data_IF_148222265588
#
_entry.id   IF_148222265588
#
_cell.length_a   1.000
_cell.length_b   1.000
_cell.length_c   1.000
_cell.angle_alpha   90.00
_cell.angle_beta   90.00
_cell.angle_gamma   90.00
#
_symmetry.space_group_name_H-M   'P 1'
#
loop_
_entity.id
_entity.type
_entity.pdbx_description
1 polymer ?
#
# COMPACT_ATOMS: atom_id res chain seq x y z
N UNK A 1 -31.01 40.37 35.06
CA UNK A 1 -30.42 39.30 34.76
C UNK A 1 -30.61 38.00 35.68
N UNK A 2 -31.47 37.13 35.25
CA UNK A 2 -31.95 36.06 36.14
C UNK A 2 -31.29 34.87 35.54
N UNK A 3 -30.91 33.67 36.13
CA UNK A 3 -30.16 32.99 36.69
C UNK A 3 -30.51 31.83 35.90
N UNK A 4 -30.04 31.33 34.58
CA UNK A 4 -30.29 30.20 33.90
C UNK A 4 -30.46 28.91 34.96
N UNK A 5 -31.90 28.57 35.49
CA UNK A 5 -32.14 27.13 36.07
C UNK A 5 -31.53 25.85 35.50
N UNK A 6 -30.81 25.16 35.43
CA UNK A 6 -30.42 23.90 34.50
C UNK A 6 -31.62 23.11 35.07
N UNK A 7 -32.41 22.41 34.24
CA UNK A 7 -33.19 21.02 34.12
C UNK A 7 -32.34 19.88 34.54
N UNK A 8 -33.11 19.27 35.49
CA UNK A 8 -32.70 17.89 35.56
C UNK A 8 -32.33 16.89 34.05
N UNK A 9 -31.16 16.32 34.73
CA UNK A 9 -30.46 15.16 33.50
C UNK A 9 -31.91 13.90 33.78
N UNK A 10 -32.60 13.76 33.30
CA UNK A 10 -33.35 12.32 32.46
C UNK A 10 -33.85 12.64 31.41
N UNK A 11 -33.00 11.19 30.37
CA UNK A 11 -33.73 10.84 29.27
C UNK A 11 -34.47 11.89 27.90
N UNK A 12 -33.42 12.27 27.25
CA UNK A 12 -33.37 11.79 25.85
C UNK A 12 -32.63 10.95 25.31
N UNK A 13 -33.00 9.94 25.36
CA UNK A 13 -32.58 8.57 24.28
C UNK A 13 -32.93 8.90 23.36
N UNK A 14 -32.80 9.97 21.74
CA UNK A 14 -33.31 9.66 20.92
C UNK A 14 -32.29 8.73 20.29
N UNK A 15 -33.26 7.79 19.55
CA UNK A 15 -32.76 6.60 18.62
C UNK A 15 -31.87 7.21 17.48
N UNK A 16 -30.81 7.40 17.16
CA UNK A 16 -29.87 7.43 16.20
C UNK A 16 -30.49 6.66 15.46
N UNK A 17 -31.66 6.76 14.48
CA UNK A 17 -32.52 6.59 13.43
C UNK A 17 -31.10 7.34 12.09
N UNK A 18 -30.37 6.78 11.93
CA UNK A 18 -29.60 7.39 10.50
C UNK A 18 -27.86 6.72 10.59
N UNK A 19 -27.51 5.85 11.55
CA UNK A 19 -26.12 5.03 11.29
C UNK A 19 -26.59 4.06 10.35
N UNK A 20 -27.37 3.06 10.71
CA UNK A 20 -27.38 2.19 9.90
C UNK A 20 -27.76 1.78 8.80
N UNK A 21 -28.84 2.87 8.38
CA UNK A 21 -29.74 3.11 7.01
C UNK A 21 -28.35 3.62 5.99
N UNK A 22 -27.07 4.57 6.64
CA UNK A 22 -26.40 4.99 6.19
C UNK A 22 -25.28 3.89 5.49
N UNK A 23 -24.87 2.88 6.67
CA UNK A 23 -24.03 2.21 6.42
C UNK A 23 -24.31 0.80 5.69
N UNK A 24 -25.95 0.44 5.37
CA UNK A 24 -26.46 0.20 4.48
C UNK A 24 -26.46 0.45 3.13
N UNK A 25 -26.68 1.52 3.06
CA UNK A 25 -26.73 2.37 1.86
C UNK A 25 -25.12 2.63 1.63
N UNK A 26 -24.46 2.82 2.13
CA UNK A 26 -22.95 2.79 1.82
C UNK A 26 -22.79 0.89 1.32
N UNK A 27 -22.80 -0.03 1.98
CA UNK A 27 -22.67 -1.36 1.25
C UNK A 27 -23.92 -1.96 0.18
N UNK A 28 -24.59 -1.43 -0.02
CA UNK A 28 -25.46 -1.31 -1.16
C UNK A 28 -24.65 -0.67 -2.14
N UNK A 29 -24.55 0.32 -2.14
CA UNK A 29 -23.61 1.57 -3.00
C UNK A 29 -22.36 0.36 -3.00
N UNK A 30 -21.62 0.47 -2.84
CA UNK A 30 -20.36 -0.56 -3.10
C UNK A 30 -20.64 -1.90 -3.71
N UNK A 31 -21.57 -2.97 -3.22
CA UNK A 31 -21.80 -4.08 -4.13
C UNK A 31 -22.48 -3.81 -5.60
N UNK A 32 -23.42 -2.58 -5.52
CA UNK A 32 -23.98 -2.31 -6.60
C UNK A 32 -23.02 -1.51 -8.06
N UNK A 33 -21.75 -1.32 -7.00
CA UNK A 33 -20.63 -0.41 -8.14
C UNK A 33 -20.00 -1.59 -8.23
N UNK A 34 -19.58 -2.35 -7.55
CA UNK A 34 -18.83 -3.81 -7.46
C UNK A 34 -19.61 -4.67 -9.07
N UNK A 35 -20.96 -4.58 -8.94
CA UNK A 35 -21.40 -5.29 -10.27
C UNK A 35 -21.86 -4.61 -11.16
N UNK A 36 -21.65 -3.87 -11.31
CA UNK A 36 -21.73 -2.71 -12.79
C UNK A 36 -19.87 -2.51 -13.15
N UNK A 37 -19.39 -2.79 -12.18
CA UNK A 37 -17.48 -2.96 -12.75
C UNK A 37 -17.75 -4.23 -13.23
N UNK A 38 -18.09 -5.13 -12.75
CA UNK A 38 -18.18 -6.41 -13.05
C UNK A 38 -18.58 -6.60 -14.53
N UNK A 39 -19.72 -5.93 -14.61
CA UNK A 39 -20.72 -6.39 -15.71
C UNK A 39 -19.90 -5.22 -16.83
N UNK A 40 -19.52 -4.25 -16.76
CA UNK A 40 -18.27 -3.58 -17.10
C UNK A 40 -17.46 -4.14 -18.00
N UNK A 41 -16.26 -5.03 -16.94
CA UNK A 41 -15.74 -5.92 -17.42
C UNK A 41 -16.30 -7.08 -18.33
N UNK A 42 -17.70 -7.86 -17.87
CA UNK A 42 -18.00 -8.35 -18.88
C UNK A 42 -18.70 -8.21 -19.98
N UNK A 43 -19.05 -6.90 -20.21
CA UNK A 43 -19.28 -6.33 -21.63
C UNK A 43 -18.61 -5.50 -22.57
N UNK A 44 -17.27 -5.08 -21.84
CA UNK A 44 -16.39 -4.29 -22.82
C UNK A 44 -15.32 -5.84 -23.38
N UNK A 45 -15.70 -5.97 -24.68
CA UNK A 45 -15.26 -6.66 -25.49
C UNK A 45 -14.07 -6.09 -26.16
N UNK A 46 -13.61 -5.48 -25.15
CA UNK A 46 -11.96 -4.90 -25.84
C UNK A 46 -10.65 -5.77 -25.00
N UNK A 47 -10.58 -7.15 -25.14
CA UNK A 47 -9.23 -7.42 -23.83
C UNK A 47 -8.15 -6.85 -24.89
N UNK A 48 -7.44 -5.76 -24.66
CA UNK A 48 -6.06 -5.33 -25.03
C UNK A 48 -5.67 -4.35 -24.36
N UNK A 49 -4.03 -5.17 -24.12
CA UNK A 49 -2.93 -4.12 -23.36
C UNK A 49 -3.24 -3.85 -22.48
N UNK A 50 -3.57 -4.41 -21.00
CA UNK A 50 -2.77 -4.20 -19.98
C UNK A 50 -1.53 -4.91 -19.79
N UNK A 51 -0.20 -3.78 -19.13
CA UNK A 51 0.84 -4.80 -19.81
C UNK A 51 1.53 -5.63 -18.77
N UNK A 52 0.48 -6.32 -18.23
CA UNK A 52 0.90 -7.39 -17.17
C UNK A 52 1.32 -7.23 -15.79
N UNK A 53 1.41 -7.77 -14.54
CA UNK A 53 2.04 -7.48 -13.35
C UNK A 53 3.79 -7.03 -13.87
N UNK A 54 3.79 -6.15 -13.15
CA UNK A 54 5.26 -5.42 -13.69
C UNK A 54 6.05 -6.32 -12.39
N UNK A 55 7.09 -7.05 -12.57
CA UNK A 55 8.13 -7.76 -11.78
C UNK A 55 9.11 -6.44 -11.25
N UNK A 56 9.36 -6.37 -9.85
CA UNK A 56 10.12 -5.62 -9.05
C UNK A 56 11.24 -6.56 -8.77
N UNK A 57 12.84 -6.06 -8.68
CA UNK A 57 13.42 -6.72 -7.75
C UNK A 57 13.78 -5.38 -7.57
N UNK A 58 14.25 -5.60 -5.22
CA UNK A 58 15.20 -4.61 -4.65
C UNK A 58 16.10 -4.90 -4.16
N UNK A 59 17.58 -4.77 -3.91
CA UNK A 59 18.42 -5.70 -3.77
C UNK A 59 19.91 -4.40 -3.06
N UNK A 60 20.13 -4.04 -1.80
CA UNK A 60 21.09 -3.63 -1.66
C UNK A 60 22.70 -4.45 -2.28
N UNK A 61 23.58 -4.30 -2.79
CA UNK A 61 24.54 -5.05 -3.72
C UNK A 61 26.13 -4.99 -2.86
N UNK A 62 26.09 -4.77 -2.22
CA UNK A 62 27.43 -4.07 -1.37
C UNK A 62 28.72 -4.24 -2.15
N UNK A 63 28.74 -2.65 -3.26
CA UNK A 63 29.36 -2.97 -4.67
C UNK A 63 28.75 -3.89 -5.68
N UNK A 64 28.51 -3.19 -6.66
CA UNK A 64 28.10 -3.56 -7.99
C UNK A 64 29.17 -3.87 -9.00
N UNK A 65 28.95 -5.08 -9.02
CA UNK A 65 29.89 -5.95 -10.14
C UNK A 65 29.30 -6.18 -11.39
N UNK A 66 30.29 -6.68 -12.76
CA UNK A 66 29.43 -6.31 -14.17
C UNK A 66 28.57 -8.11 -13.46
N UNK A 67 29.65 -8.81 -12.54
CA UNK A 67 28.54 -10.24 -12.49
C UNK A 67 27.31 -10.15 -11.78
N UNK A 68 27.66 -9.34 -10.67
CA UNK A 68 26.19 -9.13 -9.66
C UNK A 68 25.28 -7.92 -10.86
N UNK A 69 25.78 -7.17 -11.90
CA UNK A 69 24.41 -6.62 -12.35
C UNK A 69 23.80 -7.81 -13.13
N UNK A 70 24.77 -8.96 -14.17
CA UNK A 70 24.24 -10.07 -14.89
C UNK A 70 23.21 -10.81 -14.00
N UNK A 71 23.78 -11.32 -12.92
CA UNK A 71 22.68 -12.28 -12.46
C UNK A 71 21.54 -11.36 -11.91
N UNK A 72 21.63 -10.08 -11.61
CA UNK A 72 20.70 -9.24 -11.43
C UNK A 72 19.31 -9.42 -12.57
N UNK A 73 19.92 -8.81 -13.52
CA UNK A 73 19.40 -8.67 -15.06
C UNK A 73 19.14 -10.37 -15.44
N UNK A 74 19.75 -11.36 -14.88
CA UNK A 74 18.86 -12.69 -15.16
C UNK A 74 17.88 -13.22 -14.53
N UNK A 75 17.26 -12.35 -13.32
CA UNK A 75 16.29 -12.73 -12.64
C UNK A 75 14.90 -12.23 -13.64
N UNK A 76 15.07 -11.24 -14.77
CA UNK A 76 14.19 -10.68 -15.35
C UNK A 76 13.02 -9.97 -14.92
N UNK A 77 13.42 -9.09 -14.11
CA UNK A 77 12.27 -8.02 -13.41
C UNK A 77 12.10 -7.13 -14.04
N UNK A 78 10.97 -6.31 -14.48
CA UNK A 78 11.06 -5.23 -15.22
C UNK A 78 11.92 -4.12 -15.10
N UNK A 79 11.94 -3.92 -13.45
CA UNK A 79 12.04 -3.12 -12.59
C UNK A 79 13.55 -3.30 -11.38
N UNK A 80 14.20 -2.72 -11.35
CA UNK A 80 15.80 -3.47 -10.21
C UNK A 80 15.87 -2.26 -9.51
N UNK A 81 15.45 -2.29 -8.52
CA UNK A 81 16.31 -0.97 -7.87
C UNK A 81 17.23 -1.70 -6.53
N UNK A 82 18.22 -1.05 -7.08
CA UNK A 82 19.88 -1.31 -6.15
C UNK A 82 20.33 -0.39 -5.38
N UNK A 83 20.96 -0.76 -4.51
CA UNK A 83 21.54 0.15 -3.05
C UNK A 83 22.82 -0.11 -3.10
N UNK A 84 24.06 0.66 -2.33
CA UNK A 84 24.92 0.41 -2.14
C UNK A 84 25.96 -0.14 -4.05
N UNK A 85 26.31 0.85 -5.09
CA UNK A 85 26.66 0.57 -6.25
C UNK A 85 27.55 0.38 -5.94
N UNK A 86 28.59 1.38 -5.00
CA UNK A 86 30.26 1.89 -5.04
C UNK A 86 30.77 2.22 -6.34
N UNK A 87 30.14 3.27 -7.54
CA UNK A 87 30.40 3.18 -8.97
C UNK A 87 30.88 4.71 -8.91
N UNK A 88 31.86 5.14 -9.76
CA UNK A 88 31.66 6.36 -9.86
C UNK A 88 30.74 6.50 -11.09
N UNK A 89 30.46 7.95 -11.71
CA UNK A 89 29.54 7.93 -13.01
C UNK A 89 29.73 7.38 -14.17
N UNK A 90 31.42 7.46 -14.35
CA UNK A 90 32.40 6.92 -15.19
C UNK A 90 31.90 5.21 -15.91
N UNK A 91 32.37 4.66 -14.59
CA UNK A 91 31.79 3.45 -14.36
C UNK A 91 30.65 2.92 -14.51
N UNK A 92 29.50 3.25 -14.01
CA UNK A 92 28.36 2.62 -14.21
C UNK A 92 27.62 3.11 -15.72
N UNK A 93 28.33 4.30 -16.34
CA UNK A 93 28.24 4.58 -18.02
C UNK A 93 28.54 3.30 -18.67
N UNK A 94 29.92 2.88 -18.19
CA UNK A 94 30.78 1.90 -18.83
C UNK A 94 30.02 0.35 -18.47
N UNK A 95 28.91 0.33 -17.67
CA UNK A 95 28.31 -1.01 -17.63
C UNK A 95 27.73 -1.09 -18.55
N UNK A 96 27.70 -2.62 -18.66
CA UNK A 96 26.46 -3.13 -19.89
C UNK A 96 25.14 -3.83 -19.20
N UNK A 97 24.30 -2.98 -19.83
CA UNK A 97 23.09 -3.40 -19.30
C UNK A 97 21.63 -3.52 -20.36
N UNK A 98 22.24 -4.81 -21.43
CA UNK A 98 21.67 -5.23 -22.41
C UNK A 98 20.05 -4.37 -22.91
N UNK A 99 19.35 -5.00 -22.23
CA UNK A 99 18.12 -4.77 -22.54
C UNK A 99 17.46 -3.71 -21.74
N UNK A 100 18.12 -2.86 -20.37
CA UNK A 100 17.83 -1.78 -19.32
C UNK A 100 18.47 -0.89 -19.88
N UNK A 101 17.58 -0.02 -19.29
CA UNK A 101 18.19 1.83 -18.93
C UNK A 101 18.42 1.66 -17.57
N UNK A 102 19.38 2.37 -17.33
CA UNK A 102 20.60 2.30 -16.16
C UNK A 102 20.50 4.02 -15.39
N UNK A 103 19.47 4.31 -14.42
CA UNK A 103 19.67 5.23 -14.06
C UNK A 103 20.32 5.37 -12.51
N UNK A 104 21.32 6.24 -12.37
CA UNK A 104 21.96 6.15 -11.16
C UNK A 104 22.30 7.00 -10.30
N UNK A 105 22.13 7.31 -9.14
CA UNK A 105 23.53 8.72 -8.87
C UNK A 105 24.63 7.67 -8.08
N UNK A 106 25.37 8.29 -8.18
CA UNK A 106 27.18 8.05 -7.93
C UNK A 106 27.62 8.97 -6.30
N UNK A 107 28.05 8.51 -5.41
CA UNK A 107 28.66 9.31 -4.50
C UNK A 107 29.96 9.45 -4.58
N UNK A 108 30.43 10.64 -3.97
CA UNK A 108 32.38 10.68 -4.48
C UNK A 108 32.35 10.26 -3.00
N UNK A 109 33.52 9.70 -2.86
CA UNK A 109 34.34 8.73 -1.76
C UNK A 109 33.96 7.06 -2.33
N UNK A 110 34.33 6.63 -1.20
CA UNK A 110 33.75 5.63 -0.72
C UNK A 110 32.39 4.78 -0.43
N UNK A 111 32.10 3.51 -0.76
CA UNK A 111 30.80 3.31 -0.33
C UNK A 111 29.50 4.15 -0.86
N UNK A 112 28.39 4.08 -1.02
CA UNK A 112 27.05 4.37 -1.25
C UNK A 112 26.77 4.27 -2.75
N UNK A 113 26.08 5.11 -3.18
CA UNK A 113 25.38 4.80 -4.60
C UNK A 113 24.44 4.40 -4.64
N UNK A 114 23.38 4.40 -5.47
CA UNK A 114 21.90 3.60 -5.98
C UNK A 114 21.86 3.90 -6.94
N UNK A 115 21.05 3.02 -7.62
CA UNK A 115 20.54 2.62 -8.77
C UNK A 115 19.34 2.28 -9.01
N UNK A 116 18.48 2.60 -10.52
CA UNK A 116 17.20 1.92 -10.94
C UNK A 116 17.42 1.41 -12.28
N UNK A 117 17.26 0.40 -12.46
CA UNK A 117 17.39 -0.14 -13.96
C UNK A 117 15.92 -0.49 -14.16
N UNK A 118 15.61 -0.33 -15.54
CA UNK A 118 14.05 -0.34 -15.96
C UNK A 118 14.14 -1.14 -17.50
N UNK A 119 13.67 -2.15 -17.51
CA UNK A 119 13.20 -2.61 -18.86
C UNK A 119 13.23 -1.85 -19.95
N UNK A 120 13.71 -2.02 -21.11
CA UNK A 120 13.85 -0.60 -22.19
C UNK A 120 12.43 -1.26 -22.83
N UNK A 121 11.59 -2.26 -22.64
CA UNK A 121 10.05 -2.24 -23.31
C UNK A 121 9.50 -1.26 -22.56
N UNK A 122 9.76 -0.80 -21.35
CA UNK A 122 8.80 0.40 -20.51
C UNK A 122 9.67 1.70 -20.65
N UNK A 123 9.17 2.53 -21.71
CA UNK A 123 9.24 4.35 -21.56
C UNK A 123 9.77 5.09 -20.28
N UNK A 124 11.23 5.20 -19.72
CA UNK A 124 11.43 6.07 -18.41
C UNK A 124 11.72 7.21 -18.44
N UNK A 125 12.04 7.79 -17.96
CA UNK A 125 13.23 9.06 -17.44
C UNK A 125 13.30 9.09 -16.15
N UNK A 126 14.37 9.67 -16.04
CA UNK A 126 14.67 10.41 -14.50
C UNK A 126 13.98 11.41 -13.94
N UNK A 127 13.52 11.27 -13.20
CA UNK A 127 12.89 12.77 -12.48
C UNK A 127 14.14 13.41 -11.44
N UNK A 128 14.32 15.19 -11.64
CA UNK A 128 15.45 15.59 -11.08
C UNK A 128 14.72 15.89 -10.00
N UNK A 129 15.53 15.21 -8.78
CA UNK A 129 15.61 15.99 -7.17
C UNK A 129 16.89 15.82 -6.63
N UNK A 130 17.42 16.92 -6.78
CA UNK A 130 18.93 17.80 -6.04
C UNK A 130 18.86 17.51 -4.68
N UNK A 131 19.78 16.76 -4.51
CA UNK A 131 19.96 16.32 -3.07
C UNK A 131 21.01 17.11 -2.65
N UNK A 132 20.85 18.54 -1.95
CA UNK A 132 22.00 19.35 -1.44
C UNK A 132 23.41 18.49 -0.89
N UNK A 133 24.54 19.24 -1.45
CA UNK A 133 25.85 18.23 -0.84
C UNK A 133 26.15 18.44 0.20
N UNK A 134 25.35 18.81 1.40
CA UNK A 134 26.00 19.18 2.66
C UNK A 134 24.81 17.56 3.09
N UNK A 135 23.90 17.54 2.70
CA UNK A 135 22.68 16.44 3.02
C UNK A 135 23.89 14.82 2.62
N UNK A 136 24.41 14.75 3.63
CA UNK A 136 25.08 13.37 2.97
C UNK A 136 24.18 12.19 3.83
N UNK A 137 23.12 11.99 4.25
CA UNK A 137 21.96 10.76 4.55
C UNK A 137 21.56 10.56 3.80
N UNK A 138 20.86 11.47 3.04
CA UNK A 138 20.07 10.50 2.18
C UNK A 138 20.72 10.49 0.95
N UNK A 139 21.01 9.39 -0.07
CA UNK A 139 21.30 9.24 -1.78
C UNK A 139 20.17 8.27 -2.33
N UNK A 140 19.81 9.17 -3.17
CA UNK A 140 17.97 8.56 -3.62
C UNK A 140 18.12 8.88 -5.68
N UNK A 141 18.11 7.80 -6.64
CA UNK A 141 17.30 8.31 -7.42
C UNK A 141 16.26 8.23 -8.27
N UNK A 142 15.55 8.87 -8.40
CA UNK A 142 13.50 8.61 -9.21
C UNK A 142 13.93 8.69 -10.43
N UNK A 143 12.92 7.76 -10.51
CA UNK A 143 12.69 7.53 -12.31
C UNK A 143 10.94 7.31 -12.31
N UNK A 144 10.61 8.32 -13.33
CA UNK A 144 9.37 8.16 -13.94
C UNK A 144 9.44 6.94 -15.05
N UNK A 145 8.47 5.90 -14.56
CA UNK A 145 8.14 4.79 -15.09
C UNK A 145 7.05 5.25 -15.94
N UNK A 146 6.51 4.97 -17.61
CA UNK A 146 5.52 5.66 -18.33
C UNK A 146 4.73 3.90 -18.39
N UNK A 147 3.54 3.67 -17.98
CA UNK A 147 2.81 2.55 -17.79
C UNK A 147 1.85 2.51 -18.86
N UNK A 148 0.70 1.95 -19.42
CA UNK A 148 -0.18 1.95 -19.95
C UNK A 148 -1.08 3.21 -19.89
N UNK A 149 -1.60 3.48 -20.52
CA UNK A 149 -2.95 4.47 -20.71
C UNK A 149 -2.73 5.60 -19.73
N UNK A 150 -1.49 6.40 -19.82
CA UNK A 150 -0.83 7.80 -19.54
C UNK A 150 -0.87 7.91 -17.85
N UNK A 151 -0.85 6.47 -17.16
CA UNK A 151 -0.10 6.66 -16.24
C UNK A 151 1.35 6.28 -15.67
N UNK A 152 1.87 6.98 -15.52
CA UNK A 152 3.14 7.34 -14.53
C UNK A 152 3.15 6.49 -13.14
N UNK A 153 4.43 5.66 -12.98
CA UNK A 153 4.40 5.13 -12.19
C UNK A 153 5.96 6.06 -11.38
N UNK A 154 5.91 6.69 -10.29
CA UNK A 154 7.55 7.11 -9.70
C UNK A 154 7.79 5.63 -9.27
N UNK A 155 9.78 5.36 -9.59
CA UNK A 155 10.37 4.42 -8.81
C UNK A 155 11.59 5.42 -8.09
N UNK A 156 11.19 5.15 -6.70
CA UNK A 156 12.53 5.43 -6.01
C UNK A 156 13.79 4.88 -5.01
N UNK A 157 14.58 4.37 -5.92
CA UNK A 157 16.19 3.87 -4.89
C UNK A 157 16.53 4.68 -4.04
N UNK A 158 16.86 4.46 -2.85
CA UNK A 158 16.68 5.33 -1.69
C UNK A 158 17.81 4.49 -1.07
N UNK A 159 19.08 5.32 -0.39
CA UNK A 159 19.97 4.84 0.90
C UNK A 159 20.17 5.49 2.11
N UNK A 160 20.11 5.42 2.95
CA UNK A 160 20.17 6.26 4.41
C UNK A 160 20.93 5.61 4.97
N UNK A 161 21.95 6.56 5.11
CA UNK A 161 23.36 5.93 5.53
C UNK A 161 23.39 5.76 6.95
N UNK A 162 24.16 4.52 7.77
CA UNK A 162 24.09 4.64 9.02
C UNK A 162 24.73 5.75 9.83
N UNK A 163 24.68 6.55 10.90
CA UNK A 163 23.10 6.46 11.48
C UNK A 163 22.46 7.28 10.78
N UNK A 164 20.81 6.02 10.69
CA UNK A 164 19.89 6.90 10.05
C UNK A 164 19.45 8.08 10.26
N UNK A 165 19.05 8.74 8.97
CA UNK A 165 18.65 10.85 10.00
C UNK A 165 17.43 10.86 8.92
N UNK A 166 16.18 11.41 8.99
CA UNK A 166 14.96 11.74 7.95
C UNK A 166 15.58 13.71 7.78
N UNK A 167 16.21 13.65 6.90
CA UNK A 167 16.52 15.00 6.34
C UNK A 167 15.69 15.39 5.18
N UNK A 168 15.50 16.93 5.31
CA UNK A 168 14.64 17.92 4.63
C UNK A 168 14.65 17.22 2.87
N UNK A 169 15.81 16.48 2.81
CA UNK A 169 15.66 16.06 1.51
C UNK A 169 14.95 14.47 1.14
N UNK A 170 14.66 13.82 2.39
CA UNK A 170 13.48 12.78 2.71
C UNK A 170 12.55 13.39 2.74
N UNK A 171 12.19 14.25 3.24
CA UNK A 171 10.63 15.17 3.69
C UNK A 171 10.30 15.79 1.89
N UNK A 172 11.12 16.65 1.17
CA UNK A 172 10.59 16.59 0.05
C UNK A 172 10.84 15.26 -1.01
N UNK A 173 11.29 14.55 -1.09
CA UNK A 173 11.02 13.44 -1.80
C UNK A 173 9.53 12.61 -1.41
N UNK A 174 8.61 12.86 -0.48
CA UNK A 174 7.61 12.05 -0.03
C UNK A 174 6.36 13.14 -0.23
N UNK A 175 6.79 14.20 0.07
CA UNK A 175 5.83 14.95 -0.12
C UNK A 175 5.75 15.96 -1.05
N UNK A 176 6.57 16.13 -2.10
CA UNK A 176 6.83 16.95 -3.40
C UNK A 176 6.64 16.40 -4.69
N UNK A 177 6.44 15.03 -4.67
CA UNK A 177 5.74 14.32 -6.05
C UNK A 177 4.43 14.21 -5.62
N UNK A 178 3.64 14.19 -6.96
CA UNK A 178 2.17 14.70 -7.58
C UNK A 178 1.42 13.63 -6.16
N UNK A 179 0.57 13.98 -5.67
CA UNK A 179 0.01 13.40 -4.79
C UNK A 179 -1.19 12.18 -5.31
N UNK A 180 -1.27 12.16 -6.20
CA UNK A 180 -2.20 11.08 -7.10
C UNK A 180 -1.49 9.96 -8.20
N UNK A 181 -0.02 10.10 -8.53
CA UNK A 181 0.49 9.53 -8.98
C UNK A 181 1.06 8.62 -7.64
N UNK A 182 0.83 6.99 -8.60
CA UNK A 182 1.64 5.85 -8.07
C UNK A 182 2.87 6.21 -7.85
N UNK A 183 3.39 5.59 -6.35
CA UNK A 183 4.53 5.71 -5.81
C UNK A 183 5.80 4.51 -5.53
N UNK A 184 6.45 3.61 -5.92
CA UNK A 184 7.18 2.83 -5.06
C UNK A 184 8.56 3.55 -4.69
N UNK A 185 8.99 3.36 -3.41
CA UNK A 185 10.08 3.18 -2.69
C UNK A 185 11.06 2.51 -1.88
N UNK A 186 12.05 1.80 -2.49
CA UNK A 186 12.85 0.82 -2.39
C UNK A 186 14.03 0.85 -1.59
N UNK A 187 14.20 0.62 -0.62
CA UNK A 187 15.07 1.14 -0.15
C UNK A 187 16.36 0.68 0.59
N UNK A 188 17.20 0.52 1.50
CA UNK A 188 17.98 -0.02 2.71
C UNK A 188 18.06 1.39 3.26
N UNK A 189 17.28 1.46 4.50
CA UNK A 189 16.92 2.85 5.13
C UNK A 189 18.29 2.38 6.69
N UNK A 190 18.84 1.45 7.03
CA UNK A 190 18.95 1.09 8.44
C UNK A 190 18.66 2.00 9.62
N UNK A 191 17.33 1.63 9.27
CA UNK A 191 16.66 1.86 10.47
C UNK A 191 15.88 0.35 11.28
N UNK A 192 15.62 0.78 12.69
CA UNK A 192 15.40 -0.76 13.68
C UNK A 192 13.55 -0.33 13.81
N UNK A 193 12.18 -0.93 13.86
CA UNK A 193 11.61 -0.13 13.96
C UNK A 193 10.28 -1.94 14.83
N UNK A 194 9.68 -1.79 15.16
CA UNK A 194 9.04 -3.06 15.86
C UNK A 194 7.37 -3.22 13.89
N UNK A 195 7.49 -2.49 13.71
CA UNK A 195 6.66 -1.99 12.61
C UNK A 195 7.10 -3.24 11.39
N UNK A 196 8.50 -3.37 11.33
CA UNK A 196 9.01 -4.37 10.31
C UNK A 196 9.89 -5.38 11.00
N UNK A 197 10.27 -5.03 12.39
CA UNK A 197 11.10 -5.99 13.05
C UNK A 197 10.07 -6.19 14.69
N UNK A 198 9.23 -7.27 14.35
CA UNK A 198 7.92 -7.29 15.49
C UNK A 198 8.88 -7.89 16.71
N UNK A 199 10.02 -8.67 16.77
CA UNK A 199 10.39 -9.29 17.80
C UNK A 199 11.52 -8.10 18.56
N UNK A 200 11.77 -6.76 17.81
CA UNK A 200 12.85 -5.88 18.46
C UNK A 200 12.62 -5.41 20.26
N UNK A 201 13.88 -6.17 20.82
CA UNK A 201 14.03 -5.94 22.20
C UNK A 201 14.19 -4.49 22.68
N UNK A 202 14.00 -3.64 21.94
CA UNK A 202 14.56 -2.32 21.62
C UNK A 202 13.50 -1.37 21.50
N UNK A 203 13.60 -0.31 22.05
CA UNK A 203 12.44 0.66 21.94
C UNK A 203 13.05 1.39 20.21
N UNK A 204 12.34 1.45 19.41
CA UNK A 204 12.45 2.18 18.31
C UNK A 204 13.10 3.74 18.56
N UNK A 205 14.08 4.11 17.58
CA UNK A 205 14.62 5.17 17.80
C UNK A 205 13.85 6.30 17.53
N UNK A 206 13.90 7.77 17.78
CA UNK A 206 12.99 8.87 17.84
C UNK A 206 12.82 9.20 16.16
N UNK A 207 14.18 9.03 15.15
CA UNK A 207 14.28 8.92 13.82
C UNK A 207 13.65 7.97 12.82
N UNK A 208 13.35 6.51 13.43
CA UNK A 208 12.54 5.87 12.94
C UNK A 208 11.04 5.65 13.34
N UNK A 209 10.90 6.37 14.20
CA UNK A 209 9.51 6.41 14.83
C UNK A 209 8.96 7.93 13.58
N UNK A 210 9.85 8.95 13.44
CA UNK A 210 9.61 9.81 12.58
C UNK A 210 9.44 9.62 11.14
N UNK A 211 10.90 8.64 10.31
CA UNK A 211 10.16 8.38 9.31
C UNK A 211 8.89 7.29 9.01
N UNK A 212 8.13 6.46 10.06
CA UNK A 212 7.06 5.99 9.92
C UNK A 212 6.39 6.49 10.26
N UNK A 213 5.97 7.65 10.69
CA UNK A 213 5.25 8.68 10.70
C UNK A 213 4.55 9.31 8.99
N UNK A 214 6.45 9.85 8.75
CA UNK A 214 6.19 11.08 7.66
C UNK A 214 5.65 10.06 6.51
N UNK A 215 6.22 8.57 6.32
CA UNK A 215 5.91 7.53 5.34
C UNK A 215 4.33 7.51 5.57
N UNK A 216 3.84 7.24 6.21
CA UNK A 216 2.06 7.38 6.82
C UNK A 216 1.50 8.38 6.41
N UNK A 217 1.77 9.37 6.47
CA UNK A 217 1.03 10.60 6.45
C UNK A 217 1.28 10.98 4.80
N UNK A 218 2.28 10.39 4.21
CA UNK A 218 2.47 10.75 2.91
C UNK A 218 1.53 9.91 1.93
N UNK A 219 0.46 9.01 2.53
CA UNK A 219 0.13 7.75 2.24
C UNK A 219 0.72 6.58 1.39
N UNK A 220 2.35 6.26 2.35
CA UNK A 220 2.69 5.16 2.14
C UNK A 220 2.25 3.90 2.80
N UNK A 221 2.32 3.09 2.06
CA UNK A 221 2.20 1.73 3.21
C UNK A 221 3.74 0.90 3.06
N UNK A 222 3.84 0.49 4.08
CA UNK A 222 4.96 -0.51 3.99
C UNK A 222 4.39 -2.02 3.51
N UNK A 223 4.90 -2.04 2.02
CA UNK A 223 4.84 -3.81 1.79
C UNK A 223 5.78 -5.10 2.55
N UNK A 224 6.84 -4.64 2.88
CA UNK A 224 7.49 -5.79 3.75
C UNK A 224 6.39 -6.87 4.50
N UNK A 225 6.74 -7.97 4.37
CA UNK A 225 6.21 -9.13 5.62
C UNK A 225 6.66 -8.85 7.19
N UNK A 226 6.09 -8.23 8.01
CA UNK A 226 6.94 -8.16 9.19
C UNK A 226 7.44 -9.42 9.70
N UNK A 227 8.72 -8.91 10.33
CA UNK A 227 9.50 -10.21 10.73
C UNK A 227 10.14 -10.74 10.10
N UNK A 228 10.05 -10.38 8.23
CA UNK A 228 10.41 -11.34 7.36
C UNK A 228 12.53 -10.61 7.39
N UNK A 229 13.64 -11.38 7.40
CA UNK A 229 14.51 -10.98 7.16
C UNK A 229 14.99 -10.41 5.94
N UNK A 230 15.91 -9.28 5.90
CA UNK A 230 15.70 -8.45 4.76
C UNK A 230 18.04 -8.91 4.59
N UNK A 231 18.38 -8.47 5.79
CA UNK A 231 20.16 -8.64 6.31
C UNK A 231 20.50 -9.40 6.65
N UNK A 232 21.52 -10.33 6.91
CA UNK A 232 21.74 -10.76 7.33
C UNK A 232 23.42 -11.46 7.67
N UNK A 233 24.22 -11.02 8.36
CA UNK A 233 25.70 -11.31 8.84
C UNK A 233 26.35 -12.13 9.38
N UNK A 234 26.99 -13.54 9.54
CA UNK A 234 27.03 -14.04 10.15
C UNK A 234 26.37 -14.67 10.92
N UNK A 235 26.33 -15.50 12.13
CA UNK A 235 25.33 -16.17 12.81
C UNK A 235 24.71 -15.71 13.64
N UNK A 236 24.77 -14.64 14.20
CA UNK A 236 23.92 -13.78 14.87
C UNK A 236 22.55 -12.31 14.18
N UNK A 237 23.75 -11.41 13.04
CA UNK A 237 23.05 -10.30 13.23
C UNK A 237 22.39 -11.05 12.16
N UNK A 238 21.08 -10.70 12.35
CA UNK A 238 19.42 -10.45 11.34
C UNK A 238 18.87 -9.59 11.75
N UNK A 239 18.39 -8.79 10.60
CA UNK A 239 17.38 -7.26 10.90
C UNK A 239 16.28 -7.40 9.27
N UNK A 240 15.77 -6.32 9.52
CA UNK A 240 14.72 -6.19 8.44
C UNK A 240 15.02 -4.70 8.47
N UNK A 241 15.86 -4.33 7.26
CA UNK A 241 16.13 -2.95 7.10
C UNK A 241 16.49 -2.23 6.03
N UNK A 242 15.92 -3.34 4.71
CA UNK A 242 15.65 -3.29 3.13
C UNK A 242 14.09 -2.99 3.48
N UNK A 243 13.92 -2.11 2.90
CA UNK A 243 11.83 -1.34 3.38
C UNK A 243 11.56 -0.99 1.62
N UNK A 244 10.51 -1.32 1.54
CA UNK A 244 9.37 -1.24 0.81
C UNK A 244 8.45 -1.08 0.44
N UNK A 245 8.14 0.62 0.34
CA UNK A 245 7.09 1.37 0.20
C UNK A 245 6.16 1.49 -0.52
N UNK A 246 5.16 1.34 -0.83
CA UNK A 246 4.30 1.97 -1.72
C UNK A 246 2.57 2.44 -1.97
N UNK A 247 2.39 3.83 -2.82
CA UNK A 247 1.49 4.21 -2.70
C UNK A 247 0.32 4.56 -4.06
N UNK A 248 -0.52 4.15 -3.87
CA UNK A 248 -1.46 4.01 -5.22
C UNK A 248 -1.18 2.57 -5.97
N UNK A 249 -0.43 1.81 -5.24
CA UNK A 249 0.02 0.41 -6.03
C UNK A 249 -0.52 -1.02 -5.33
N UNK A 250 -1.50 -1.77 -5.69
CA UNK A 250 -0.96 -3.33 -5.31
C UNK A 250 -0.25 -4.18 -5.72
N UNK A 251 0.41 -4.64 -4.25
CA UNK A 251 1.98 -5.52 -4.20
C UNK A 251 1.29 -6.93 -3.93
N UNK A 252 1.96 -7.16 -4.82
CA UNK A 252 1.49 -9.14 -4.64
C UNK A 252 2.58 -9.89 -4.79
N UNK A 253 3.02 -10.91 -3.83
CA UNK A 253 3.99 -11.79 -3.92
C UNK A 253 5.57 -11.48 -3.42
N UNK A 254 5.57 -10.66 -2.03
CA UNK A 254 7.00 -10.44 -1.80
C UNK A 254 7.28 -10.86 -1.01
N UNK A 255 8.53 -10.89 -1.60
CA UNK A 255 9.47 -12.07 -0.50
C UNK A 255 10.68 -11.65 -0.63
N UNK A 256 11.42 -11.97 0.38
CA UNK A 256 13.47 -12.17 0.74
C UNK A 256 13.27 -13.18 0.57
N UNK A 257 14.88 -13.34 -0.16
CA UNK A 257 15.77 -14.62 -0.81
C UNK A 257 17.07 -14.66 0.01
N UNK A 258 17.58 -15.70 0.32
CA UNK A 258 18.78 -15.30 0.54
C UNK A 258 19.79 -15.32 -0.91
N UNK A 259 20.62 -14.38 -1.15
CA UNK A 259 21.54 -14.11 -2.48
C UNK A 259 23.36 -14.34 -1.78
N UNK A 260 23.95 -14.61 -3.16
CA UNK A 260 25.18 -15.13 -2.65
C UNK A 260 25.81 -13.77 -3.43
N UNK A 261 25.06 -12.32 -3.84
CA UNK A 261 25.62 -11.30 -4.57
C UNK A 261 25.80 -10.37 -3.10
N UNK A 262 25.03 -10.61 -2.04
CA UNK A 262 25.96 -9.47 -0.80
C UNK A 262 25.42 -10.42 0.58
N UNK A 263 25.69 -9.46 1.77
CA UNK A 263 25.11 -10.08 3.00
C UNK A 263 23.22 -9.35 3.23
N UNK A 264 23.05 -8.80 2.31
CA UNK A 264 21.45 -8.18 2.01
C UNK A 264 20.85 -9.86 0.93
N UNK A 265 19.41 -9.57 1.69
CA UNK A 265 18.51 -10.31 0.83
C UNK A 265 17.94 -9.78 -0.65
N UNK A 266 17.44 -10.83 -1.57
CA UNK A 266 17.25 -10.05 -2.90
C UNK A 266 15.33 -10.14 -2.54
N UNK A 267 14.86 -8.82 -2.34
CA UNK A 267 13.67 -8.74 -2.20
C UNK A 267 12.85 -9.00 -3.73
N UNK A 268 11.69 -9.75 -3.85
CA UNK A 268 11.46 -9.40 -5.29
C UNK A 268 9.70 -9.71 -4.78
N UNK A 269 8.70 -8.52 -5.94
CA UNK A 269 7.67 -8.75 -5.99
C UNK A 269 6.94 -8.06 -6.75
N UNK A 270 5.55 -8.05 -7.08
CA UNK A 270 4.66 -8.11 -8.28
C UNK A 270 3.93 -6.68 -7.84
N UNK A 271 4.11 -5.58 -8.88
CA UNK A 271 3.23 -4.44 -9.05
C UNK A 271 1.93 -4.71 -9.96
N UNK A 272 0.46 -4.46 -9.16
CA UNK A 272 -0.53 -4.45 -10.11
C UNK A 272 -1.16 -2.82 -9.56
N UNK A 273 -1.11 -2.55 -11.03
CA UNK A 273 -1.88 -0.85 -11.02
C UNK A 273 -2.88 -0.86 -10.13
N UNK A 274 -3.13 -0.41 -9.17
CA UNK A 274 -4.72 -0.26 -8.28
C UNK A 274 -5.19 0.75 -9.44
N UNK A 275 -6.36 0.30 -9.92
CA UNK A 275 -7.26 0.83 -10.72
C UNK A 275 -7.56 2.24 -9.79
N UNK A 276 -7.57 3.39 -10.47
CA UNK A 276 -8.09 4.80 -9.55
C UNK A 276 -9.61 4.50 -9.08
N UNK A 277 -10.29 3.77 -9.94
CA UNK A 277 -11.51 3.13 -9.93
C UNK A 277 -11.84 2.40 -8.83
N UNK A 278 -10.43 1.59 -8.13
CA UNK A 278 -11.20 0.87 -6.94
C UNK A 278 -10.97 1.37 -6.11
N UNK A 279 -11.97 1.34 -5.53
CA UNK A 279 -12.26 1.81 -4.15
C UNK A 279 -11.16 1.02 -3.01
N UNK A 280 -10.84 1.69 -1.92
CA UNK A 280 -9.70 1.00 -1.51
C UNK A 280 -10.02 -0.42 -1.01
N UNK A 281 -8.90 -1.48 -1.22
CA UNK A 281 -9.43 -2.34 -0.39
C UNK A 281 -9.31 -2.00 1.38
N UNK A 282 -11.06 -2.91 1.73
CA UNK A 282 -10.76 -2.39 3.60
C UNK A 282 -9.64 -2.43 3.89
N UNK A 283 -8.46 -1.46 4.63
CA UNK A 283 -7.64 -2.04 5.26
C UNK A 283 -7.64 -3.72 5.76
N UNK A 284 -6.37 -4.29 6.02
CA UNK A 284 -6.82 -5.86 6.63
C UNK A 284 -7.14 -5.98 8.17
N UNK A 285 -8.29 -6.27 8.23
CA UNK A 285 -9.32 -6.05 9.06
C UNK A 285 -8.66 -6.45 10.57
N UNK A 286 -7.38 -5.26 11.30
CA UNK A 286 -7.19 -5.47 12.23
C UNK A 286 -7.98 -6.26 13.37
N UNK A 287 -7.86 -6.91 14.12
CA UNK A 287 -8.94 -7.27 15.12
C UNK A 287 -9.77 -6.63 15.91
N UNK A 288 -10.51 -5.81 15.42
CA UNK A 288 -11.30 -4.72 16.00
C UNK A 288 -12.00 -4.79 17.25
N UNK A 289 -11.12 -4.13 18.35
CA UNK A 289 -11.11 -4.32 19.00
C UNK A 289 -12.32 -2.97 19.73
N UNK A 290 -13.70 -4.08 20.44
CA UNK A 290 -14.85 -2.73 20.30
C UNK A 290 -14.56 -2.23 21.95
N UNK A 291 -14.89 -1.12 22.10
CA UNK A 291 -14.99 -0.72 23.74
C UNK A 291 -16.15 -0.74 23.58
N UNK A 292 -16.11 -1.80 24.81
CA UNK A 292 -17.58 -1.90 25.57
C UNK A 292 -18.34 -0.82 27.04
N UNK A 293 -18.93 0.50 25.96
CA UNK A 293 -18.99 1.47 26.32
C UNK A 293 -19.92 1.58 27.62
N UNK A 294 -20.82 0.64 27.71
CA UNK A 294 -21.50 0.26 28.55
C UNK A 294 -21.08 -0.24 30.17
N UNK A 295 -19.86 -0.74 29.42
CA UNK A 295 -18.86 -1.50 31.37
C UNK A 295 -17.33 -0.08 31.42
N UNK A 296 -17.62 1.13 30.46
CA UNK A 296 -16.71 1.88 31.05
C UNK A 296 -17.14 2.96 32.09
N UNK A 297 -16.00 2.43 33.21
CA UNK A 297 -16.11 4.11 34.36
C UNK A 297 -15.99 5.10 34.21
N UNK A 298 -17.01 5.77 33.16
CA UNK A 298 -16.82 7.37 32.94
C UNK A 298 -16.51 8.31 33.73
N UNK A 299 -17.08 8.12 35.22
CA UNK A 299 -16.91 9.31 35.84
C UNK A 299 -14.84 8.98 36.57
N UNK A 300 -14.59 7.93 36.64
CA UNK A 300 -12.93 7.78 36.84
C UNK A 300 -12.09 8.27 35.22
N UNK A 301 -12.59 7.62 34.25
CA UNK A 301 -11.93 8.48 32.58
C UNK A 301 -11.88 9.86 32.23
N UNK A 302 -13.04 10.46 33.03
CA UNK A 302 -13.09 11.95 32.86
C UNK A 302 -12.16 12.69 33.86
N UNK A 303 -12.12 12.19 35.61
CA UNK A 303 -11.05 12.55 36.37
C UNK A 303 -9.50 11.98 35.88
N UNK A 304 -9.02 11.15 35.29
CA UNK A 304 -8.05 10.58 35.07
C UNK A 304 -8.00 11.35 33.66
N UNK A 305 -8.55 11.76 32.38
CA UNK A 305 -8.49 12.54 31.36
C UNK A 305 -8.07 13.95 31.77
N UNK A 306 -9.07 14.28 32.68
CA UNK A 306 -8.70 16.23 33.22
C UNK A 306 -7.47 16.18 33.85
N UNK A 307 -7.01 15.19 34.54
CA UNK A 307 -5.33 15.30 35.23
C UNK A 307 -4.85 15.27 34.31
N UNK A 308 -4.43 14.71 33.30
CA UNK A 308 -3.45 14.63 32.62
C UNK A 308 -3.65 15.38 31.07
N UNK A 309 -4.30 16.39 31.33
CA UNK A 309 -4.38 17.50 30.02
C UNK A 309 -4.00 18.86 30.84
N UNK A 310 -2.75 19.31 29.94
CA UNK A 310 -1.91 20.44 30.13
C UNK A 310 -2.94 21.75 30.26
N UNK A 311 -2.62 22.86 30.76
CA UNK A 311 -3.74 23.93 30.38
C UNK A 311 -3.15 24.69 29.19
N UNK A 312 -4.36 25.23 28.60
CA UNK A 312 -4.48 24.99 27.20
C UNK A 312 -3.82 26.52 27.02
N UNK A 313 -2.73 26.18 25.73
CA UNK A 313 -1.83 27.26 25.02
C UNK A 313 -2.10 27.74 23.47
N UNK A 314 -2.91 28.67 23.30
CA UNK A 314 -3.13 29.16 22.37
C UNK A 314 -1.99 28.87 20.93
N UNK A 315 -0.81 29.08 21.37
CA UNK A 315 0.48 29.38 20.92
C UNK A 315 1.18 28.34 20.65
N UNK A 316 0.65 27.17 21.34
CA UNK A 316 1.44 25.43 21.13
C UNK A 316 0.38 24.71 20.57
N UNK A 317 -0.33 24.74 19.88
CA UNK A 317 -1.24 24.46 19.39
C UNK A 317 -0.80 22.72 18.98
N UNK A 318 0.08 22.46 18.20
CA UNK A 318 0.67 21.10 18.25
C UNK A 318 1.06 20.30 19.03
N UNK A 319 1.59 20.99 20.15
CA UNK A 319 1.77 20.46 21.25
C UNK A 319 0.54 19.89 22.23
N UNK A 320 -0.56 20.86 21.93
CA UNK A 320 -2.09 20.73 22.62
C UNK A 320 -2.30 19.39 22.18
N UNK A 321 -2.52 19.34 21.20
CA UNK A 321 -3.82 18.41 20.35
C UNK A 321 -2.64 17.12 20.38
N UNK A 322 -1.11 17.07 20.63
CA UNK A 322 -0.12 15.64 20.96
C UNK A 322 -0.51 15.10 22.38
N UNK A 323 -0.55 16.49 23.41
CA UNK A 323 -0.75 16.07 24.83
C UNK A 323 -2.30 15.40 25.06
N UNK A 324 -3.79 16.39 24.35
CA UNK A 324 -4.98 15.81 24.23
C UNK A 324 -5.56 13.82 23.56
N UNK A 325 -4.87 14.05 22.68
CA UNK A 325 -4.54 12.54 22.01
C UNK A 325 -4.13 11.83 22.76
N UNK A 326 -2.93 11.65 23.88
CA UNK A 326 -2.25 10.85 24.74
C UNK A 326 -3.09 10.88 25.82
N UNK A 327 -3.75 11.90 26.07
CA UNK A 327 -4.46 11.69 27.62
C UNK A 327 -5.77 11.09 27.42
N UNK A 328 -6.30 10.88 25.96
CA UNK A 328 -7.26 10.10 25.27
C UNK A 328 -7.25 9.26 25.34
N UNK A 329 -5.96 8.71 24.80
CA UNK A 329 -5.94 7.45 24.72
C UNK A 329 -5.60 6.46 25.75
N UNK A 330 -5.04 6.90 26.79
CA UNK A 330 -4.47 6.66 27.42
C UNK A 330 -5.31 6.22 28.49
N UNK A 331 -6.71 7.27 28.80
CA UNK A 331 -7.60 7.22 29.64
C UNK A 331 -8.50 6.10 29.49
N UNK A 332 -8.75 6.00 27.95
CA UNK A 332 -9.42 5.11 27.30
C UNK A 332 -9.13 3.69 27.76
N UNK A 333 -7.76 3.47 28.00
CA UNK A 333 -6.96 1.93 27.71
C UNK A 333 -7.17 1.43 29.87
N UNK A 334 -6.97 2.67 30.28
CA UNK A 334 -7.62 2.49 31.90
C UNK A 334 -8.94 1.86 32.12
N UNK A 335 -9.95 2.73 31.26
CA UNK A 335 -10.95 3.12 32.36
C UNK A 335 -12.07 2.51 31.47
N UNK A 336 -12.19 2.37 30.39
CA UNK A 336 -12.98 1.39 29.13
C UNK A 336 -12.41 0.28 28.61
N UNK A 337 -13.26 -1.20 29.39
CA UNK A 337 -12.76 -2.30 29.14
C UNK A 337 -13.06 -2.63 27.60
N UNK A 338 -12.04 -3.44 27.00
CA UNK A 338 -12.25 -3.86 25.39
C UNK A 338 -12.54 -5.40 25.33
N UNK A 339 -13.04 -5.86 24.33
CA UNK A 339 -12.99 -6.80 24.18
C UNK A 339 -13.93 -7.79 22.52
N UNK A 340 -13.40 -8.54 22.39
CA UNK A 340 -13.73 -9.21 20.66
C UNK A 340 -15.45 -9.76 21.52
N UNK A 341 -16.66 -10.00 20.42
CA UNK A 341 -17.83 -9.71 20.43
C UNK A 341 -17.38 -11.47 19.91
N UNK A 342 -18.00 -12.16 21.08
CA UNK A 342 -17.65 -13.75 20.05
C UNK A 342 -19.08 -14.13 19.41
N UNK A 343 -20.10 -13.83 19.74
CA UNK A 343 -21.41 -13.53 18.24
C UNK A 343 -21.40 -12.53 18.20
N UNK A 344 -21.14 -11.58 17.29
CA UNK A 344 -21.93 -10.72 16.65
C UNK A 344 -23.13 -10.97 15.55
N UNK A 345 -23.78 -10.26 15.59
CA UNK A 345 -25.04 -10.20 15.30
C UNK A 345 -25.34 -10.87 13.88
N UNK A 346 -25.95 -12.24 13.43
CA UNK A 346 -26.39 -12.63 12.02
C UNK A 346 -26.81 -11.75 11.19
N UNK A 347 -25.87 -11.08 10.53
CA UNK A 347 -26.36 -9.55 9.64
C UNK A 347 -26.95 -10.19 8.22
N UNK A 348 -26.61 -11.52 8.27
CA UNK A 348 -26.99 -11.84 6.85
C UNK A 348 -28.22 -12.54 6.76
N UNK A 349 -29.37 -12.60 5.82
CA UNK A 349 -30.49 -13.75 6.09
C UNK A 349 -29.94 -14.82 5.11
N UNK A 350 -30.66 -15.73 5.39
CA UNK A 350 -30.34 -16.80 4.31
C UNK A 350 -30.77 -16.84 3.00
N UNK A 351 -31.53 -15.68 2.43
CA UNK A 351 -31.65 -15.45 1.30
C UNK A 351 -30.11 -14.52 0.54
N UNK A 352 -29.49 -13.85 1.21
CA UNK A 352 -28.00 -13.57 0.62
C UNK A 352 -27.28 -14.62 1.19
N UNK A 353 -26.57 -15.59 2.12
CA UNK A 353 -25.69 -16.30 1.74
C UNK A 353 -26.51 -17.60 0.73
N UNK A 354 -27.37 -17.58 0.31
CA UNK A 354 -27.55 -18.30 -0.85
C UNK A 354 -27.30 -17.77 -2.11
N UNK A 355 -27.76 -16.85 -2.46
CA UNK A 355 -27.37 -15.82 -3.62
C UNK A 355 -25.51 -15.93 -3.64
N UNK A 356 -24.93 -15.85 -2.16
CA UNK A 356 -23.34 -15.81 -2.65
C UNK A 356 -23.02 -17.18 -3.07
N UNK A 357 -23.63 -18.29 -2.45
CA UNK A 357 -23.44 -19.62 -2.73
C UNK A 357 -23.91 -19.64 -4.12
N UNK A 358 -24.44 -19.59 -4.92
CA UNK A 358 -25.18 -19.42 -6.22
C UNK A 358 -24.27 -18.40 -7.66
N UNK A 359 -23.29 -17.48 -6.97
CA UNK A 359 -22.59 -17.20 -7.15
C UNK A 359 -21.32 -17.71 -7.36
N UNK A 360 -21.03 -18.04 -6.24
CA UNK A 360 -19.66 -19.00 -6.54
C UNK A 360 -19.43 -20.21 -7.13
N UNK A 361 -20.82 -20.93 -7.03
CA UNK A 361 -21.20 -21.74 -8.24
C UNK A 361 -21.19 -21.43 -9.79
N UNK A 362 -21.43 -20.52 -9.71
CA UNK A 362 -21.36 -19.69 -11.62
C UNK A 362 -20.58 -19.93 -11.51
N UNK A 363 -19.33 -19.34 -11.05
CA UNK A 363 -18.09 -18.57 -11.02
C UNK A 363 -17.04 -20.02 -11.63
N UNK A 364 -17.43 -21.21 -10.28
CA UNK A 364 -16.91 -22.17 -10.78
C UNK A 364 -17.04 -22.76 -12.07
N UNK A 365 -18.67 -22.69 -11.78
CA UNK A 365 -19.12 -23.49 -13.98
C UNK A 365 -18.29 -22.67 -15.18
N UNK A 366 -18.48 -21.02 -14.62
CA UNK A 366 -17.71 -20.23 -16.28
C UNK A 366 -16.14 -20.81 -15.96
N UNK A 367 -15.54 -21.32 -14.71
CA UNK A 367 -13.78 -21.24 -15.11
C UNK A 367 -14.06 -23.06 -15.60
N UNK A 368 -14.93 -23.58 -15.92
CA UNK A 368 -14.82 -24.96 -16.33
C UNK A 368 -15.39 -25.35 -17.48
N UNK A 369 -15.64 -23.70 -18.29
CA UNK A 369 -16.10 -23.94 -19.59
C UNK A 369 -14.73 -23.81 -20.47
N UNK A 370 -14.98 -24.91 -21.59
CA UNK A 370 -13.45 -24.75 -22.40
C UNK A 370 -13.11 -23.71 -23.26
N UNK A 371 -11.92 -23.25 -23.27
CA UNK A 371 -11.69 -22.06 -23.82
C UNK A 371 -12.23 -22.22 -25.27
N UNK A 372 -12.56 -20.93 -26.26
CA UNK A 372 -13.01 -21.44 -27.65
C UNK A 372 -11.62 -21.66 -28.23
N UNK A 373 -11.45 -22.45 -28.81
CA UNK A 373 -10.57 -22.52 -29.70
C UNK A 373 -10.13 -21.41 -30.99
N UNK A 374 -9.43 -20.38 -31.06
CA UNK A 374 -8.87 -19.50 -31.44
C UNK A 374 -7.80 -20.53 -32.84
N UNK A 375 -8.69 -20.68 -33.62
CA UNK A 375 -8.57 -21.22 -35.28
C UNK A 375 -10.04 -22.12 -36.24
N UNK A 376 -10.74 -21.49 -36.74
CA UNK A 376 -10.99 -21.88 -38.35
C UNK A 376 -11.08 -20.61 -39.05
N UNK A 377 -10.53 -20.13 -39.68
CA UNK A 377 -10.38 -19.94 -41.77
C UNK A 377 -11.46 -19.00 -41.95
N UNK A 378 -11.15 -17.93 -42.44
CA UNK A 378 -11.61 -17.62 -43.83
C UNK A 378 -12.28 -18.40 -44.64
N UNK A 379 -13.08 -19.10 -45.39
CA UNK A 379 -13.53 -19.21 -46.25
C UNK A 379 -14.52 -19.41 -46.59
N UNK A 380 -15.38 -18.64 -47.23
CA UNK A 380 -16.62 -17.73 -47.70
C UNK A 380 -17.79 -19.00 -47.96
N UNK A 381 -19.00 -18.93 -47.61
CA UNK A 381 -20.61 -19.07 -48.66
C UNK A 381 -21.49 -19.05 -47.80
N UNK A 382 -22.38 -17.82 -48.16
CA UNK A 382 -23.34 -17.06 -47.41
C UNK A 382 -24.82 -18.56 -47.19
N UNK A 383 -25.14 -18.19 -45.98
CA UNK A 383 -26.98 -18.08 -46.30
C UNK A 383 -27.52 -18.16 -44.67
N UNK A 384 -28.13 -16.89 -44.90
CA UNK A 384 -29.39 -16.67 -43.59
C UNK A 384 -29.21 -16.54 -42.26
N UNK A 385 -29.22 -15.20 -41.60
CA UNK A 385 -29.60 -14.71 -40.74
C UNK A 385 -30.54 -15.80 -40.21
N UNK A 386 -30.94 -15.85 -38.65
CA UNK A 386 -31.86 -16.19 -37.70
C UNK A 386 -31.26 -15.52 -35.84
N UNK A 387 -32.09 -14.03 -36.30
CA UNK A 387 -32.22 -13.12 -34.94
C UNK A 387 -32.57 -13.83 -34.19
N UNK A 388 -31.49 -14.18 -32.69
CA UNK A 388 -31.65 -14.53 -31.14
C UNK A 388 -31.45 -13.53 -30.89
N UNK A 389 -32.79 -12.41 -30.48
CA UNK A 389 -33.06 -11.67 -29.93
C UNK A 389 -32.25 -11.91 -28.65
N UNK A 390 -31.04 -10.63 -28.11
CA UNK A 390 -31.00 -10.24 -27.07
C UNK A 390 -31.96 -9.89 -26.23
N UNK A 391 -33.16 -9.46 -27.03
CA UNK A 391 -34.35 -8.59 -25.68
C UNK A 391 -35.76 -9.06 -24.87
N UNK A 392 -35.06 -10.48 -24.64
CA UNK A 392 -35.87 -11.33 -24.09
C UNK A 392 -35.28 -11.27 -22.30
N UNK A 393 -34.15 -11.56 -21.83
CA UNK A 393 -33.62 -11.13 -20.95
C UNK A 393 -33.63 -9.96 -19.82
N UNK A 394 -33.48 -9.02 -20.30
CA UNK A 394 -33.56 -7.53 -20.21
C UNK A 394 -35.49 -7.12 -19.42
N UNK A 395 -36.18 -7.97 -19.83
CA UNK A 395 -37.32 -7.39 -19.83
C UNK A 395 -37.85 -7.97 -17.89
N UNK A 396 -37.40 -8.88 -17.84
CA UNK A 396 -37.51 -9.64 -16.16
C UNK A 396 -36.97 -9.05 -14.93
N UNK A 397 -36.52 -8.54 -15.04
CA UNK A 397 -35.69 -7.86 -13.88
C UNK A 397 -36.20 -6.15 -13.35
N UNK A 398 -37.23 -5.87 -14.49
CA UNK A 398 -37.44 -3.92 -14.00
C UNK A 398 -38.61 -4.12 -13.13
N UNK A 399 -39.57 -5.47 -12.74
CA UNK A 399 -40.85 -5.68 -12.39
C UNK A 399 -40.46 -6.53 -10.83
N UNK A 400 -39.12 -6.43 -10.22
CA UNK A 400 -39.19 -6.69 -8.58
C UNK A 400 -38.99 -5.59 -8.20
N UNK A 401 -38.44 -4.55 -8.30
CA UNK A 401 -38.39 -3.57 -7.56
C UNK A 401 -39.60 -2.36 -7.60
N UNK A 402 -40.86 -2.92 -7.86
CA UNK A 402 -42.35 -1.96 -7.65
C UNK A 402 -42.56 -2.21 -6.97
N UNK A 403 -42.63 -2.91 -5.50
CA UNK A 403 -43.67 -3.82 -4.73
C UNK A 403 -42.88 -3.26 -3.04
#
# INVERSE_FOLDING_TARGET
MEPFTWLPAERYFHPLLNSIGAYQRYTYRLRAVCDAQRQKLLLSGDIEQNPGPIAVLQMNVSCLTPSKLATLMAQGADIIAIQETWKSSEQIASMHTGDYVLYAQSRIGKGGGVAVLVRKTLRSKRIPLTIPQHDTSLEVVVVQVALDQNRDLIVASAYMRPPPQVTQSFRRLVNCLPASTPLLLCGDFNMHHPQWEPFLETSPSEVAAEFLELCTDAGLTLVNTPGEITYARGTRERSCIDLTWSKHLTVSDWSASVSPLSDHYMLTFTLHQAFKDTIPSAPPSAPKFFYSWGKCKWDLFIKDFDAQLPAYDYKKQSTGIKAFTRALITSYRRHCPRGMHKDGPRLWDDTLMEAERMATDSKARYLQLPTPDREQKCNGQGVNSSSCSESACATRIYVASAS
#
